data_IF_257849501002
#
_entry.id   IF_257849501002
#
_cell.length_a   1.000
_cell.length_b   1.000
_cell.length_c   1.000
_cell.angle_alpha   90.00
_cell.angle_beta   90.00
_cell.angle_gamma   90.00
#
_symmetry.space_group_name_H-M   'P 1'
#
loop_
_entity.id
_entity.type
_entity.pdbx_description
1 polymer ?
#
# COMPACT_ATOMS: atom_id res chain seq x y z
N UNK A 1 31.78 2.96 24.08
CA UNK A 1 30.29 2.08 23.36
C UNK A 1 29.82 2.63 22.72
N UNK A 2 30.11 3.90 21.61
CA UNK A 2 28.70 4.08 20.50
C UNK A 2 28.47 3.40 19.39
N UNK A 3 30.11 2.49 18.77
CA UNK A 3 29.97 2.40 17.84
C UNK A 3 29.30 0.81 17.79
N UNK A 4 28.97 0.45 19.22
CA UNK A 4 28.39 -1.21 19.31
C UNK A 4 26.71 -0.76 18.87
N UNK A 5 26.59 0.18 20.14
CA UNK A 5 25.02 0.85 20.01
C UNK A 5 24.45 1.29 18.83
N UNK A 6 25.24 2.07 17.65
CA UNK A 6 24.82 1.96 16.22
C UNK A 6 24.62 1.08 15.73
N UNK A 7 25.67 -0.30 15.77
CA UNK A 7 25.54 -1.80 14.98
C UNK A 7 24.57 -2.23 15.59
N UNK A 8 24.05 -1.86 16.38
CA UNK A 8 22.55 -2.89 17.00
C UNK A 8 21.84 -2.20 16.62
N UNK A 9 21.41 -0.78 16.95
CA UNK A 9 20.79 0.05 16.31
C UNK A 9 20.39 -0.09 14.66
N UNK A 10 20.99 -0.14 13.38
CA UNK A 10 20.75 -0.86 12.65
C UNK A 10 20.71 -2.20 12.41
N UNK A 11 20.90 -3.01 13.30
CA UNK A 11 20.32 -4.82 13.28
C UNK A 11 18.47 -4.65 13.76
N UNK A 12 18.57 -3.77 14.53
CA UNK A 12 16.97 -3.81 14.96
C UNK A 12 16.14 -3.37 14.05
N UNK A 13 16.59 -2.18 13.05
CA UNK A 13 15.67 -1.84 12.32
C UNK A 13 15.36 -2.56 11.22
N UNK A 14 17.03 -3.20 11.01
CA UNK A 14 17.17 -4.46 9.50
C UNK A 14 16.19 -5.30 10.03
N UNK A 15 16.06 -5.89 11.26
CA UNK A 15 15.33 -6.97 11.91
C UNK A 15 13.79 -6.64 11.49
N UNK A 16 13.25 -5.14 12.21
CA UNK A 16 12.00 -5.46 11.88
C UNK A 16 11.61 -4.37 10.61
N UNK A 17 12.33 -4.41 9.68
CA UNK A 17 12.11 -4.07 8.61
C UNK A 17 11.68 -5.33 7.35
N UNK A 18 12.58 -6.06 8.05
CA UNK A 18 12.30 -7.84 7.53
C UNK A 18 11.16 -8.56 7.84
N UNK A 19 10.81 -7.97 8.71
CA UNK A 19 8.87 -8.73 9.61
C UNK A 19 8.16 -8.06 9.09
N UNK A 20 8.44 -6.16 8.68
CA UNK A 20 7.49 -5.54 8.29
C UNK A 20 7.16 -6.26 6.64
N UNK A 21 7.90 -6.85 6.32
CA UNK A 21 7.80 -7.49 4.82
C UNK A 21 7.36 -8.53 4.92
N UNK A 22 7.79 -9.17 5.68
CA UNK A 22 7.42 -11.04 5.52
C UNK A 22 5.58 -10.47 6.06
N UNK A 23 5.25 -9.77 6.99
CA UNK A 23 3.83 -9.54 7.00
C UNK A 23 2.80 -9.03 5.93
N UNK A 24 3.42 -8.13 5.30
CA UNK A 24 3.04 -7.73 3.95
C UNK A 24 2.89 -8.47 3.09
N UNK A 25 3.42 -9.52 3.10
CA UNK A 25 3.57 -10.27 2.23
C UNK A 25 2.68 -11.51 2.53
N UNK A 26 2.47 -11.68 3.35
CA UNK A 26 1.67 -12.91 4.57
C UNK A 26 -0.34 -11.88 4.09
N UNK A 27 -0.11 -10.78 4.39
CA UNK A 27 -1.24 -10.05 4.10
C UNK A 27 -1.99 -10.02 2.70
N UNK A 28 -0.79 -9.28 2.37
CA UNK A 28 -1.01 -9.18 0.47
C UNK A 28 -1.82 -10.85 -0.18
N UNK A 29 -0.88 -11.80 0.12
CA UNK A 29 -0.83 -13.38 -0.76
C UNK A 29 -1.91 -14.31 0.01
N UNK A 30 -2.54 -14.05 1.25
CA UNK A 30 -3.43 -14.89 1.88
C UNK A 30 -5.21 -14.42 2.04
N UNK A 31 -4.86 -12.98 2.62
CA UNK A 31 -6.09 -12.11 2.43
C UNK A 31 -6.11 -11.53 0.97
N UNK A 32 -5.38 -10.92 -0.17
CA UNK A 32 -5.81 -10.36 -0.75
C UNK A 32 -6.21 -11.43 -2.11
N UNK A 33 -5.90 -12.78 -2.37
CA UNK A 33 -6.30 -13.53 -3.25
C UNK A 33 -7.78 -14.32 -2.59
N UNK A 34 -7.73 -14.29 -1.15
CA UNK A 34 -8.93 -14.76 -0.60
C UNK A 34 -10.09 -13.91 -1.12
N UNK A 35 -9.83 -12.58 -0.91
CA UNK A 35 -10.69 -11.34 -1.62
C UNK A 35 -10.98 -11.37 -2.90
N UNK A 36 -9.95 -11.77 -3.64
CA UNK A 36 -9.85 -11.62 -5.29
C UNK A 36 -11.19 -12.71 -5.69
N UNK A 37 -10.79 -13.88 -4.83
CA UNK A 37 -11.54 -14.99 -5.18
C UNK A 37 -13.28 -14.79 -4.85
N UNK A 38 -13.16 -14.28 -3.80
CA UNK A 38 -15.15 -14.19 -3.06
C UNK A 38 -15.55 -12.80 -4.06
N UNK A 39 -14.42 -11.37 -4.59
CA UNK A 39 -15.18 -10.70 -5.53
C UNK A 39 -15.89 -11.55 -6.71
N UNK A 40 -14.55 -12.32 -7.15
CA UNK A 40 -14.65 -12.85 -8.37
C UNK A 40 -16.63 -13.51 -8.61
N UNK A 41 -16.78 -14.54 -7.61
CA UNK A 41 -17.92 -15.43 -7.09
C UNK A 41 -18.82 -14.71 -6.98
N UNK A 42 -18.80 -13.58 -6.55
CA UNK A 42 -19.86 -12.67 -6.44
C UNK A 42 -20.55 -11.55 -8.12
N UNK A 43 -19.28 -11.27 -8.53
CA UNK A 43 -19.60 -10.49 -9.94
C UNK A 43 -20.30 -12.06 -10.78
N UNK A 44 -19.81 -13.01 -10.29
CA UNK A 44 -20.51 -14.56 -11.51
C UNK A 44 -21.94 -14.73 -10.95
N UNK A 45 -22.14 -14.58 -9.99
CA UNK A 45 -23.69 -14.63 -9.13
C UNK A 45 -24.58 -13.66 -9.92
N UNK A 46 -24.11 -12.00 -9.78
CA UNK A 46 -24.51 -11.33 -10.01
C UNK A 46 -25.12 -11.17 -11.87
N UNK A 47 -23.62 -11.75 -12.69
CA UNK A 47 -24.12 -11.80 -14.08
C UNK A 47 -24.84 -12.82 -14.26
N UNK A 48 -25.25 -13.93 -13.64
CA UNK A 48 -26.68 -14.66 -13.68
C UNK A 48 -28.15 -14.62 -13.21
N UNK A 49 -27.98 -13.45 -13.06
CA UNK A 49 -29.52 -13.15 -12.05
C UNK A 49 -29.95 -11.40 -12.42
N UNK A 50 -31.53 -11.63 -13.54
CA UNK A 50 -31.96 -10.74 -13.62
C UNK A 50 -32.97 -9.96 -12.23
N UNK A 51 -33.09 -10.75 -11.56
CA UNK A 51 -33.43 -9.51 -10.44
C UNK A 51 -32.09 -10.10 -9.14
N UNK A 52 -31.76 -8.42 -9.19
CA UNK A 52 -30.88 -8.51 -7.90
C UNK A 52 -30.94 -8.22 -6.69
N UNK A 53 -31.19 -9.47 -5.97
CA UNK A 53 -31.20 -9.14 -4.31
C UNK A 53 -29.97 -7.84 -3.88
N UNK A 54 -30.45 -7.31 -3.21
CA UNK A 54 -29.91 -6.21 -2.78
C UNK A 54 -28.92 -6.13 -2.08
N UNK A 55 -28.98 -7.73 -1.18
CA UNK A 55 -27.92 -8.24 -0.51
C UNK A 55 -26.56 -8.43 -1.04
N UNK A 56 -26.70 -9.25 -2.78
CA UNK A 56 -25.48 -9.52 -3.35
C UNK A 56 -24.66 -8.24 -3.50
N UNK A 57 -25.39 -7.01 -4.06
CA UNK A 57 -24.84 -5.50 -3.91
C UNK A 57 -23.74 -5.53 -2.92
N UNK A 58 -24.52 -5.26 -1.61
CA UNK A 58 -23.86 -5.05 -0.37
C UNK A 58 -22.95 -6.11 -0.13
N UNK A 59 -22.94 -7.21 -0.31
CA UNK A 59 -21.63 -8.29 -0.18
C UNK A 59 -20.92 -7.99 -1.19
N UNK A 60 -20.75 -7.67 -2.26
CA UNK A 60 -19.72 -7.33 -3.34
C UNK A 60 -18.95 -5.84 -2.83
N UNK A 61 -19.62 -4.86 -2.81
CA UNK A 61 -19.25 -3.96 -2.05
C UNK A 61 -18.63 -3.26 -0.80
N UNK A 62 -18.48 -4.89 0.19
CA UNK A 62 -18.45 -5.11 1.64
C UNK A 62 -16.79 -5.66 0.91
N UNK A 63 -16.64 -6.45 0.23
CA UNK A 63 -15.00 -7.20 -0.34
C UNK A 63 -14.71 -6.00 -1.13
N UNK A 64 -14.77 -5.13 -1.72
CA UNK A 64 -14.14 -4.05 -2.84
C UNK A 64 -13.47 -3.34 -1.21
N UNK A 65 -14.37 -2.65 -0.50
CA UNK A 65 -14.09 -2.13 0.80
C UNK A 65 -13.16 -2.98 1.91
N UNK A 66 -13.34 -4.28 1.74
CA UNK A 66 -12.25 -5.22 2.74
C UNK A 66 -10.77 -5.14 2.12
N UNK A 67 -10.88 -5.61 0.99
CA UNK A 67 -9.60 -5.36 -0.21
C UNK A 67 -9.17 -4.08 -0.38
N UNK A 68 -9.71 -3.12 -0.27
CA UNK A 68 -8.99 -1.65 -0.44
C UNK A 68 -8.42 -1.73 1.30
N UNK A 69 -8.85 -1.77 2.12
CA UNK A 69 -8.19 -1.96 3.71
C UNK A 69 -7.41 -2.69 3.88
N UNK A 70 -7.71 -4.32 3.59
CA UNK A 70 -6.13 -5.19 3.34
C UNK A 70 -5.15 -4.44 2.61
N UNK A 71 -5.48 -3.83 1.50
CA UNK A 71 -4.33 -3.18 0.89
C UNK A 71 -3.36 -2.26 1.07
N UNK A 72 -4.18 -1.10 1.63
CA UNK A 72 -4.06 -0.39 2.89
C UNK A 72 -3.31 -0.48 4.18
N UNK A 73 -3.25 -1.71 4.45
CA UNK A 73 -2.48 -2.25 5.99
C UNK A 73 -1.45 -3.21 5.61
N UNK A 74 -1.72 -3.64 4.21
CA UNK A 74 -0.33 -4.08 3.43
C UNK A 74 0.93 -3.14 3.23
N UNK A 75 0.76 -1.95 2.92
CA UNK A 75 0.99 -0.87 2.01
C UNK A 75 1.82 -0.17 3.22
N UNK A 76 0.91 -0.17 4.62
CA UNK A 76 1.44 0.67 6.26
C UNK A 76 2.28 -0.09 6.21
N UNK A 77 2.44 -1.62 6.38
CA UNK A 77 3.63 -2.36 6.45
C UNK A 77 4.82 -2.04 5.68
N UNK A 78 4.95 -2.63 4.64
CA UNK A 78 6.15 -2.40 3.84
C UNK A 78 5.51 -2.77 2.20
N UNK A 79 5.52 -2.03 1.08
CA UNK A 79 4.95 -2.09 -0.38
C UNK A 79 5.92 -3.22 -0.79
N UNK A 80 5.15 -4.22 -0.70
CA UNK A 80 6.19 -5.87 -0.68
C UNK A 80 6.37 -5.54 -2.52
N UNK A 81 6.01 -4.76 -3.15
CA UNK A 81 6.12 -3.92 -4.56
C UNK A 81 7.35 -3.85 -4.96
N UNK A 82 7.68 -3.14 -3.35
CA UNK A 82 8.95 -2.12 -3.83
C UNK A 82 10.37 -2.90 -4.22
N UNK A 83 10.32 -3.85 -3.93
CA UNK A 83 11.32 -4.95 -4.64
C UNK A 83 11.23 -5.41 -5.96
N UNK A 84 9.68 -5.40 -6.60
CA UNK A 84 9.29 -6.01 -7.61
C UNK A 84 9.12 -4.94 -8.75
N UNK A 85 8.60 -3.79 -8.62
CA UNK A 85 8.36 -3.25 -9.16
C UNK A 85 8.69 -1.80 -9.38
N UNK A 86 9.68 -2.04 -8.02
CA UNK A 86 10.73 -0.63 -7.77
C UNK A 86 9.93 0.97 -7.08
N UNK A 87 11.17 1.98 -6.83
CA UNK A 87 10.70 2.58 -5.92
C UNK A 87 9.70 4.00 -6.49
N UNK A 88 10.03 4.38 -8.35
CA UNK A 88 8.53 4.90 -9.10
C UNK A 88 7.66 4.18 -9.11
N UNK A 89 7.24 3.48 -8.96
CA UNK A 89 5.69 2.69 -9.21
C UNK A 89 5.45 2.04 -7.67
N UNK A 90 6.28 2.62 -6.54
CA UNK A 90 5.37 2.21 -5.06
C UNK A 90 5.26 3.87 -4.38
N UNK A 91 6.17 4.73 -5.03
CA UNK A 91 5.68 6.25 -4.57
C UNK A 91 4.43 6.80 -5.40
N UNK A 92 4.58 5.90 -6.51
CA UNK A 92 3.30 6.77 -7.18
C UNK A 92 1.95 6.30 -6.65
N UNK A 93 1.87 4.61 -6.55
CA UNK A 93 0.74 3.85 -6.14
C UNK A 93 0.39 4.51 -4.55
N UNK A 94 1.33 4.47 -3.83
CA UNK A 94 1.17 5.31 -2.40
C UNK A 94 0.45 6.69 -2.27
N UNK A 95 0.76 7.46 -3.14
CA UNK A 95 0.14 8.96 -3.43
C UNK A 95 -0.97 8.83 -3.83
N UNK A 96 -1.34 7.96 -4.85
CA UNK A 96 -2.63 7.32 -5.29
C UNK A 96 -3.72 7.00 -4.71
N UNK A 97 -3.16 6.36 -3.69
CA UNK A 97 -4.27 5.42 -2.54
C UNK A 97 -4.35 6.82 -1.74
N UNK A 98 -3.67 7.77 -1.22
CA UNK A 98 -3.82 8.61 -0.36
C UNK A 98 -4.76 9.46 -1.08
N UNK A 99 -4.12 10.14 -2.50
CA UNK A 99 -5.14 11.33 -2.88
C UNK A 99 -6.62 10.92 -3.33
N UNK A 100 -6.65 9.23 -3.19
CA UNK A 100 -8.34 8.52 -3.78
C UNK A 100 -8.97 8.62 -2.62
N UNK A 101 -8.31 8.56 -1.54
CA UNK A 101 -8.77 8.30 -0.19
C UNK A 101 -9.57 9.44 0.13
N UNK A 102 -8.29 10.79 0.11
CA UNK A 102 -8.83 12.08 -0.06
C UNK A 102 -10.08 12.98 -0.76
N UNK A 103 -9.62 12.12 -1.78
CA UNK A 103 -10.74 12.58 -3.36
C UNK A 103 -10.21 13.89 -3.94
N UNK A 104 -8.50 14.46 -3.72
CA UNK A 104 -8.18 15.48 -4.39
C UNK A 104 -7.36 14.53 -5.46
N UNK A 105 -6.83 15.73 -6.26
CA UNK A 105 -5.87 15.65 -7.51
C UNK A 105 -4.76 15.54 -6.72
N UNK A 106 -4.20 14.31 -7.57
CA UNK A 106 -2.26 14.28 -7.41
C UNK A 106 -1.73 14.76 -8.81
N UNK A 107 -0.09 15.14 -8.33
CA UNK A 107 0.30 15.54 -9.26
C UNK A 107 1.65 14.85 -8.93
N UNK A 108 2.90 14.59 -9.72
CA UNK A 108 3.73 13.69 -9.63
C UNK A 108 4.73 14.17 -10.27
N UNK A 109 6.11 14.31 -9.75
CA UNK A 109 6.79 14.33 -10.71
C UNK A 109 8.11 13.32 -10.10
N UNK A 110 8.36 12.06 -11.01
CA UNK A 110 9.05 11.08 -10.41
C UNK A 110 10.33 10.98 -11.45
N UNK A 111 10.52 11.61 -12.41
CA UNK A 111 11.52 11.26 -13.39
C UNK A 111 12.87 10.89 -12.83
N UNK A 112 13.22 11.47 -11.53
CA UNK A 112 14.75 11.17 -11.04
C UNK A 112 14.52 10.28 -10.25
N UNK A 113 13.77 9.18 -10.12
CA UNK A 113 13.30 7.84 -9.43
C UNK A 113 13.27 6.63 -10.75
N UNK A 114 13.32 7.10 -12.15
CA UNK A 114 13.61 6.02 -12.95
C UNK A 114 14.32 5.15 -13.28
N UNK A 115 15.44 5.36 -12.24
CA UNK A 115 16.94 4.73 -12.23
C UNK A 115 17.32 3.76 -10.58
N UNK A 116 17.82 2.57 -11.20
CA UNK A 116 17.34 1.77 -10.08
C UNK A 116 18.35 1.75 -8.96
N UNK A 117 17.89 2.03 -7.28
CA UNK A 117 18.86 2.38 -6.70
C UNK A 117 19.17 1.42 -5.52
N UNK A 118 20.18 1.11 -4.29
CA UNK A 118 20.28 0.37 -3.92
C UNK A 118 19.14 0.08 -2.55
N UNK A 119 18.79 -1.73 -2.40
CA UNK A 119 17.92 -1.63 -1.52
C UNK A 119 17.56 -0.82 -0.17
N UNK A 120 18.15 -0.62 0.16
CA UNK A 120 18.30 0.23 1.38
C UNK A 120 18.30 1.87 1.30
N UNK A 121 18.53 2.34 0.28
CA UNK A 121 18.27 3.74 -0.25
C UNK A 121 17.06 3.94 -0.44
N UNK A 122 16.39 2.48 -1.75
CA UNK A 122 15.28 3.00 -1.78
C UNK A 122 14.16 2.65 -0.99
N UNK A 123 14.22 1.57 0.02
CA UNK A 123 13.50 1.71 1.32
C UNK A 123 13.36 2.82 1.66
N UNK A 124 14.51 3.32 2.39
CA UNK A 124 14.50 4.86 2.85
C UNK A 124 13.94 5.68 2.23
N UNK A 125 14.30 6.05 0.88
CA UNK A 125 13.57 6.81 0.24
C UNK A 125 12.07 6.95 0.79
N UNK A 126 11.37 5.30 0.43
CA UNK A 126 10.10 5.18 0.34
C UNK A 126 9.56 5.45 1.82
N UNK A 127 10.44 5.23 2.79
CA UNK A 127 9.78 6.04 3.89
C UNK A 127 9.19 7.24 4.65
N UNK A 128 10.67 8.08 3.87
CA UNK A 128 10.07 9.29 3.91
C UNK A 128 9.48 10.06 3.34
N UNK A 129 8.81 9.55 1.79
CA UNK A 129 7.72 9.49 1.34
C UNK A 129 5.84 9.37 1.91
N UNK A 130 6.15 7.78 2.41
CA UNK A 130 4.99 7.46 3.14
C UNK A 130 4.80 8.08 4.80
N UNK A 131 6.14 8.74 5.18
CA UNK A 131 5.69 9.49 6.76
C UNK A 131 5.32 11.40 6.12
N UNK A 132 5.80 11.63 4.78
CA UNK A 132 5.45 12.86 4.19
C UNK A 132 3.90 12.67 4.02
N UNK A 133 3.62 11.68 2.99
CA UNK A 133 2.23 11.76 2.56
C UNK A 133 1.03 11.47 4.00
N UNK A 134 1.67 10.41 4.91
CA UNK A 134 0.75 10.34 5.91
C UNK A 134 0.55 11.40 6.90
N UNK A 135 1.63 11.88 6.74
CA UNK A 135 1.47 13.33 7.66
C UNK A 135 0.99 14.29 6.93
N UNK A 136 0.21 14.81 5.54
CA UNK A 136 -0.08 15.73 4.84
C UNK A 136 -1.65 14.90 4.75
N UNK A 137 -1.97 13.61 5.03
CA UNK A 137 -3.56 13.34 5.30
C UNK A 137 -3.96 13.60 6.33
N UNK A 138 -3.00 13.49 7.18
CA UNK A 138 -3.66 13.58 8.80
C UNK A 138 -3.91 15.29 9.61
N UNK A 139 -2.96 16.10 8.74
CA UNK A 139 -2.74 17.58 9.27
C UNK A 139 -3.26 18.31 8.65
N UNK A 140 -2.93 18.31 6.91
CA UNK A 140 -2.62 19.87 6.01
C UNK A 140 -3.83 19.71 5.61
N UNK A 141 -5.22 18.92 5.69
CA UNK A 141 -6.66 19.22 4.75
C UNK A 141 -6.34 19.55 3.22
N UNK A 142 -5.25 19.13 2.69
CA UNK A 142 -4.70 19.23 1.21
C UNK A 142 -6.15 19.65 0.28
N UNK A 143 -6.14 20.02 -0.20
CA UNK A 143 -6.96 20.42 -1.69
C UNK A 143 -6.35 19.72 -2.93
N UNK A 144 -4.99 19.46 -3.16
CA UNK A 144 -4.21 18.83 -3.94
C UNK A 144 -2.93 18.36 -3.13
N UNK A 145 -2.47 17.46 -3.77
CA UNK A 145 -1.17 17.09 -3.24
C UNK A 145 -0.07 17.03 -5.04
N UNK A 146 1.33 17.82 -5.02
CA UNK A 146 2.63 17.42 -5.87
C UNK A 146 3.43 17.24 -5.09
#
# INVERSE_FOLDING_TARGET
DRALRRRLARRLIAVQEEQRLRLSRELHDDLGQMLASVALELHNVRAGTQEMDGRLERAAMLIDRLSAKVHDAAWNLRPADLDRLGLRASVEDLATMLCSQLGIPCEMDLDALSNPLPAETALTLYRVAQEALTNIGKHAQPSRVS
#
